data_IF_035194212772
#
_entry.id   IF_035194212772
#
_cell.length_a   1.000
_cell.length_b   1.000
_cell.length_c   1.000
_cell.angle_alpha   90.00
_cell.angle_beta   90.00
_cell.angle_gamma   90.00
#
_symmetry.space_group_name_H-M   'P 1'
#
loop_
_entity.id
_entity.type
_entity.pdbx_description
1 polymer ?
#
# COMPACT_ATOMS: atom_id res chain seq x y z
N UNK A 1 30.08 33.83 -65.22
CA UNK A 1 29.10 33.71 -64.45
C UNK A 1 29.83 33.28 -63.75
N UNK A 2 29.98 33.28 -62.15
CA UNK A 2 30.39 32.16 -61.20
C UNK A 2 29.32 31.13 -60.52
N UNK A 3 29.01 30.06 -60.39
CA UNK A 3 27.97 29.38 -60.15
C UNK A 3 28.34 29.55 -58.75
N UNK A 4 26.75 30.16 -58.03
CA UNK A 4 26.79 30.19 -56.55
C UNK A 4 27.30 28.78 -55.50
N UNK A 5 27.98 28.54 -55.01
CA UNK A 5 28.18 27.34 -54.24
C UNK A 5 27.20 27.11 -53.32
N UNK A 6 26.29 26.07 -53.39
CA UNK A 6 25.18 25.68 -52.40
C UNK A 6 25.23 25.14 -51.25
N UNK A 7 24.96 25.26 -50.02
CA UNK A 7 25.15 24.68 -48.86
C UNK A 7 24.21 23.75 -48.63
N UNK A 8 24.57 22.93 -47.59
CA UNK A 8 23.86 22.00 -47.44
C UNK A 8 22.53 22.20 -46.57
N UNK A 9 22.35 23.12 -45.72
CA UNK A 9 21.60 23.55 -44.84
C UNK A 9 20.27 24.33 -45.85
N UNK A 10 20.43 24.85 -46.51
CA UNK A 10 19.44 25.37 -47.37
C UNK A 10 18.22 24.31 -48.35
N UNK A 11 18.66 23.62 -48.10
CA UNK A 11 18.11 22.36 -49.50
C UNK A 11 17.62 21.47 -48.56
N UNK A 12 17.41 21.04 -47.11
CA UNK A 12 16.51 20.20 -46.45
C UNK A 12 16.37 18.71 -47.10
N UNK A 13 17.76 18.43 -47.76
CA UNK A 13 17.84 16.95 -48.56
C UNK A 13 17.32 15.72 -47.63
N UNK A 14 16.06 15.67 -47.84
CA UNK A 14 15.36 14.38 -47.32
C UNK A 14 16.00 12.83 -48.38
N UNK A 15 16.10 11.52 -47.77
CA UNK A 15 16.21 10.61 -47.95
C UNK A 15 15.56 10.59 -49.08
N UNK A 16 15.12 9.73 -50.27
CA UNK A 16 14.22 9.03 -51.12
C UNK A 16 13.94 7.47 -51.15
N UNK A 17 12.84 7.25 -50.95
CA UNK A 17 12.82 5.48 -50.59
C UNK A 17 13.47 4.85 -52.10
N UNK A 18 13.43 5.56 -53.00
CA UNK A 18 13.63 5.21 -54.71
C UNK A 18 15.32 5.17 -54.64
N UNK A 19 16.26 5.69 -53.67
CA UNK A 19 17.49 5.00 -53.68
C UNK A 19 18.00 4.20 -52.94
N UNK A 20 16.76 3.37 -52.16
CA UNK A 20 16.82 2.00 -51.52
C UNK A 20 16.62 0.98 -52.86
N UNK A 21 16.30 1.15 -53.89
CA UNK A 21 15.99 0.51 -54.98
C UNK A 21 17.30 0.74 -56.02
N UNK A 22 17.05 2.09 -56.20
CA UNK A 22 18.04 2.65 -57.10
C UNK A 22 19.87 2.14 -57.10
N UNK A 23 20.28 2.23 -55.84
CA UNK A 23 21.74 2.39 -55.34
C UNK A 23 21.86 1.56 -53.93
N UNK A 24 20.58 1.03 -53.36
CA UNK A 24 20.68 0.00 -52.13
C UNK A 24 21.23 0.38 -51.25
N UNK A 25 20.90 1.82 -50.59
CA UNK A 25 21.01 2.61 -49.50
C UNK A 25 19.64 2.89 -48.17
N UNK A 26 20.08 2.64 -47.21
CA UNK A 26 18.94 2.71 -45.98
C UNK A 26 19.49 3.80 -45.29
N UNK A 27 18.28 4.69 -44.82
CA UNK A 27 19.02 5.78 -43.80
C UNK A 27 18.14 5.26 -42.60
N UNK A 28 19.25 5.25 -41.51
CA UNK A 28 18.93 4.82 -39.96
C UNK A 28 17.77 6.09 -39.42
N UNK A 29 16.84 5.26 -38.56
CA UNK A 29 15.67 5.80 -38.33
C UNK A 29 16.31 6.65 -37.26
N UNK A 30 17.06 7.91 -36.62
CA UNK A 30 17.37 8.56 -35.86
C UNK A 30 17.78 9.93 -36.59
N UNK A 31 17.54 11.01 -35.31
CA UNK A 31 17.98 12.38 -35.64
C UNK A 31 19.34 12.50 -36.32
N UNK A 32 19.75 13.45 -37.67
CA UNK A 32 21.31 13.57 -37.64
C UNK A 32 22.31 12.32 -38.47
N UNK A 33 20.99 11.03 -38.95
CA UNK A 33 21.55 10.08 -39.70
C UNK A 33 22.41 10.04 -41.05
N UNK A 34 23.48 9.37 -40.96
CA UNK A 34 23.88 9.32 -42.67
C UNK A 34 23.12 7.97 -43.01
N UNK A 35 23.57 8.14 -44.39
CA UNK A 35 22.98 7.06 -45.37
C UNK A 35 24.06 6.18 -45.24
N UNK A 36 23.19 4.20 -45.27
CA UNK A 36 24.06 3.37 -45.33
C UNK A 36 24.16 2.24 -46.31
N UNK A 37 25.02 2.13 -46.88
CA UNK A 37 24.77 1.44 -47.91
C UNK A 37 24.88 -0.36 -47.20
N UNK A 38 24.06 -0.91 -48.09
CA UNK A 38 23.45 -2.39 -47.83
C UNK A 38 24.28 -3.46 -48.07
N UNK A 39 25.52 -2.99 -48.70
CA UNK A 39 26.06 -4.05 -49.62
C UNK A 39 27.27 -4.10 -48.89
N UNK A 40 27.79 -3.16 -48.56
CA UNK A 40 29.26 -2.80 -47.06
C UNK A 40 29.06 -2.30 -46.04
N UNK A 41 27.83 -1.91 -45.48
CA UNK A 41 27.82 -1.74 -44.63
C UNK A 41 28.84 -0.10 -44.59
N UNK A 42 29.47 0.62 -45.26
CA UNK A 42 29.69 2.01 -45.24
C UNK A 42 28.71 2.90 -45.61
N UNK A 43 28.84 4.22 -44.75
CA UNK A 43 28.34 5.46 -44.68
C UNK A 43 28.61 6.52 -45.58
N UNK A 44 27.67 7.41 -46.35
CA UNK A 44 28.30 8.46 -46.88
C UNK A 44 27.63 9.62 -46.04
N UNK A 45 28.82 10.47 -46.08
CA UNK A 45 28.41 11.60 -44.91
C UNK A 45 27.28 12.98 -45.36
N UNK A 46 26.78 12.87 -46.65
CA UNK A 46 25.96 13.87 -46.90
C UNK A 46 25.06 13.24 -48.23
N UNK A 47 23.47 13.37 -47.30
CA UNK A 47 22.46 12.67 -47.89
C UNK A 47 22.66 13.36 -49.54
N UNK A 48 23.05 12.65 -50.68
CA UNK A 48 23.16 13.38 -52.09
C UNK A 48 22.93 12.50 -52.79
N UNK A 49 22.01 12.10 -53.42
CA UNK A 49 21.58 10.92 -54.93
C UNK A 49 22.93 11.29 -55.31
N UNK A 50 24.24 12.52 -55.94
CA UNK A 50 25.25 12.17 -56.45
C UNK A 50 26.41 11.48 -55.89
N UNK A 51 26.50 11.57 -54.61
CA UNK A 51 27.23 10.57 -53.73
C UNK A 51 27.18 8.86 -53.32
N UNK A 52 25.57 8.84 -53.24
CA UNK A 52 25.22 7.54 -52.72
C UNK A 52 25.52 6.75 -54.88
N UNK A 53 25.56 7.77 -55.45
CA UNK A 53 25.33 6.95 -56.82
C UNK A 53 26.83 6.70 -57.18
N UNK A 54 27.63 8.19 -57.03
CA UNK A 54 29.69 7.83 -56.99
C UNK A 54 29.54 6.00 -56.13
N UNK A 55 29.13 6.36 -55.15
CA UNK A 55 29.75 5.09 -53.68
C UNK A 55 29.35 4.00 -54.68
N UNK A 56 27.63 3.52 -55.35
CA UNK A 56 27.89 2.59 -55.99
C UNK A 56 28.49 2.01 -56.81
N UNK A 57 28.68 3.29 -57.95
CA UNK A 57 29.14 3.00 -59.01
C UNK A 57 30.71 3.14 -59.33
N UNK A 58 31.28 3.20 -57.81
CA UNK A 58 32.88 2.84 -57.73
C UNK A 58 33.01 1.34 -56.68
N UNK A 59 32.30 1.75 -55.95
CA UNK A 59 32.05 0.05 -55.20
C UNK A 59 31.27 -1.27 -55.46
N UNK A 60 30.40 -0.59 -56.03
CA UNK A 60 28.89 -2.02 -56.71
C UNK A 60 29.06 -2.08 -58.29
N UNK A 61 29.54 -1.28 -58.88
CA UNK A 61 29.26 -1.52 -60.69
C UNK A 61 29.14 -2.79 -61.08
N UNK A 62 29.31 -4.54 -60.39
CA UNK A 62 29.10 -5.60 -61.32
C UNK A 62 27.72 -6.33 -60.41
N UNK A 63 27.27 -5.12 -59.30
CA UNK A 63 25.76 -5.67 -58.61
C UNK A 63 24.74 -5.73 -59.78
N UNK A 64 24.82 -4.37 -60.77
CA UNK A 64 23.67 -4.74 -61.42
C UNK A 64 23.80 -5.00 -62.74
N UNK A 65 24.52 -5.95 -63.15
CA UNK A 65 25.19 -7.15 -64.36
C UNK A 65 24.62 -7.92 -63.23
N UNK A 66 24.62 -8.59 -62.10
CA UNK A 66 23.69 -9.73 -61.36
C UNK A 66 22.55 -9.93 -60.81
N UNK A 67 21.93 -8.69 -60.86
CA UNK A 67 20.32 -8.16 -60.52
C UNK A 67 20.11 -6.85 -61.05
N UNK A 68 19.48 -7.10 -61.90
CA UNK A 68 18.92 -5.70 -62.88
C UNK A 68 18.16 -5.18 -61.99
N UNK A 69 17.86 -3.43 -62.42
CA UNK A 69 17.24 -3.03 -61.61
C UNK A 69 15.57 -3.06 -62.10
N UNK A 70 14.86 -2.87 -61.05
CA UNK A 70 13.10 -3.58 -61.45
C UNK A 70 13.16 -5.04 -61.41
N UNK A 71 14.18 -5.85 -61.58
CA UNK A 71 13.88 -7.81 -61.31
C UNK A 71 13.64 -8.11 -59.87
N UNK A 72 12.89 -8.80 -60.07
CA UNK A 72 12.35 -9.63 -58.86
C UNK A 72 13.36 -10.28 -58.10
N UNK A 73 14.62 -10.73 -58.88
CA UNK A 73 15.96 -10.94 -57.97
C UNK A 73 16.38 -9.97 -56.97
N UNK A 74 16.64 -8.59 -57.87
CA UNK A 74 17.46 -7.32 -56.82
C UNK A 74 16.07 -6.94 -55.93
N UNK A 75 14.72 -7.09 -55.89
CA UNK A 75 13.67 -7.09 -54.53
C UNK A 75 14.01 -8.13 -53.49
N UNK A 76 14.07 -9.18 -53.86
CA UNK A 76 14.47 -10.25 -53.02
C UNK A 76 16.27 -10.55 -52.06
N UNK A 77 17.09 -9.79 -53.06
CA UNK A 77 18.17 -9.57 -52.36
C UNK A 77 18.40 -8.10 -51.28
N UNK A 78 17.70 -7.22 -51.86
CA UNK A 78 17.07 -5.80 -51.08
C UNK A 78 16.76 -6.61 -49.47
N UNK A 79 15.66 -6.96 -49.87
CA UNK A 79 14.73 -7.43 -48.60
C UNK A 79 15.60 -8.28 -47.78
N UNK A 80 16.30 -9.20 -48.72
CA UNK A 80 18.01 -10.08 -47.49
C UNK A 80 18.73 -9.16 -46.62
N UNK A 81 19.42 -8.14 -47.61
CA UNK A 81 20.11 -7.02 -46.91
C UNK A 81 19.66 -6.02 -45.51
N UNK A 82 18.41 -5.68 -46.22
CA UNK A 82 17.35 -4.82 -45.28
C UNK A 82 16.86 -6.13 -43.87
N UNK A 83 16.90 -7.11 -43.75
CA UNK A 83 16.80 -7.92 -42.71
C UNK A 83 17.84 -8.25 -42.15
N UNK A 84 19.18 -8.60 -42.96
CA UNK A 84 20.35 -8.71 -42.55
C UNK A 84 20.96 -6.89 -41.68
N UNK A 85 20.75 -6.20 -42.09
CA UNK A 85 20.98 -4.94 -41.74
C UNK A 85 20.03 -4.61 -40.12
N UNK A 86 19.22 -4.94 -40.32
CA UNK A 86 17.84 -4.78 -39.26
C UNK A 86 18.63 -5.60 -37.98
N UNK A 87 18.61 -7.02 -38.27
CA UNK A 87 19.39 -7.97 -37.50
C UNK A 87 20.30 -7.55 -36.66
N UNK A 88 21.61 -7.06 -37.94
CA UNK A 88 22.72 -6.52 -37.01
C UNK A 88 22.34 -5.06 -36.49
N UNK A 89 21.44 -3.94 -36.42
CA UNK A 89 21.11 -3.16 -35.75
C UNK A 89 20.51 -3.62 -34.58
N UNK A 90 19.57 -4.54 -34.38
CA UNK A 90 19.16 -4.68 -33.62
C UNK A 90 19.49 -5.92 -32.27
N UNK A 91 20.23 -6.21 -33.27
CA UNK A 91 21.07 -6.91 -32.08
C UNK A 91 22.57 -5.64 -30.85
N UNK A 92 22.83 -4.65 -31.78
CA UNK A 92 23.76 -3.51 -31.03
C UNK A 92 22.76 -2.58 -30.06
N UNK A 93 21.01 -3.18 -30.46
CA UNK A 93 20.29 -2.12 -29.29
C UNK A 93 19.47 -3.08 -28.37
N UNK A 94 20.09 -4.47 -28.39
CA UNK A 94 19.83 -5.57 -27.49
C UNK A 94 20.70 -5.92 -26.73
N UNK A 95 22.22 -5.07 -26.61
CA UNK A 95 22.78 -5.13 -24.94
C UNK A 95 22.33 -3.74 -24.44
N UNK A 96 21.31 -4.27 -22.92
CA UNK A 96 21.47 -3.57 -21.84
C UNK A 96 23.48 -3.74 -21.44
N UNK A 97 23.09 -2.11 -21.46
CA UNK A 97 24.69 -1.49 -20.96
C UNK A 97 24.79 -2.39 -19.82
N UNK A 98 25.89 -2.56 -19.49
CA UNK A 98 26.58 -3.43 -18.22
C UNK A 98 25.40 -2.15 -16.64
N UNK A 99 26.05 -1.10 -17.10
CA UNK A 99 25.13 -0.49 -16.06
C UNK A 99 23.38 -0.47 -16.01
N UNK A 100 23.28 -0.82 -16.94
CA UNK A 100 21.44 -1.20 -16.68
C UNK A 100 20.99 -2.05 -16.27
N UNK A 101 21.79 -3.12 -16.57
CA UNK A 101 21.63 -4.43 -15.80
C UNK A 101 21.75 -4.40 -14.10
N UNK A 102 23.08 -3.44 -13.77
CA UNK A 102 22.84 -3.50 -12.59
C UNK A 102 21.85 -2.40 -12.10
N UNK A 103 21.02 -1.03 -12.41
CA UNK A 103 20.09 -1.02 -12.21
C UNK A 103 18.95 -1.60 -11.75
N UNK A 104 18.96 -2.25 -13.18
CA UNK A 104 17.63 -3.33 -12.88
C UNK A 104 17.31 -4.06 -12.10
N UNK A 105 18.61 -4.71 -11.68
CA UNK A 105 19.23 -5.82 -10.59
C UNK A 105 18.58 -4.88 -9.00
N UNK A 106 19.01 -3.96 -9.00
CA UNK A 106 18.89 -2.86 -8.05
C UNK A 106 17.46 -2.43 -7.63
N UNK A 107 16.83 -2.56 -8.78
CA UNK A 107 14.68 -2.37 -8.48
C UNK A 107 14.82 -3.03 -8.71
N UNK A 108 14.84 -4.95 -9.00
CA UNK A 108 14.25 -6.00 -8.44
C UNK A 108 14.45 -6.20 -6.73
N UNK A 109 15.58 -5.88 -6.48
CA UNK A 109 16.10 -6.11 -5.00
C UNK A 109 15.09 -4.86 -4.40
N UNK A 110 14.95 -3.47 -4.40
CA UNK A 110 13.83 -3.30 -3.81
C UNK A 110 12.74 -2.90 -4.21
N UNK A 111 12.03 -3.58 -4.93
CA UNK A 111 10.96 -3.95 -5.46
C UNK A 111 10.59 -4.94 -4.31
N UNK A 112 11.31 -6.04 -4.27
CA UNK A 112 11.60 -7.13 -2.95
C UNK A 112 11.20 -6.95 -1.95
N UNK A 113 12.35 -5.87 -1.15
CA UNK A 113 12.69 -5.04 0.14
C UNK A 113 11.13 -4.19 0.45
N UNK A 114 10.54 -3.54 -0.25
CA UNK A 114 9.16 -2.90 -0.55
C UNK A 114 7.91 -3.82 -0.16
N UNK A 115 8.00 -4.96 -0.83
CA UNK A 115 6.99 -6.05 -0.32
C UNK A 115 6.97 -6.85 0.44
N UNK A 116 7.97 -6.58 1.52
CA UNK A 116 8.39 -6.89 2.43
C UNK A 116 8.29 -6.04 3.48
N UNK A 117 7.92 -4.66 3.31
CA UNK A 117 8.00 -3.39 4.78
C UNK A 117 9.56 -3.25 4.78
N UNK A 118 10.45 -3.62 4.38
CA UNK A 118 11.90 -3.51 5.01
C UNK A 118 12.36 -2.14 4.95
N UNK A 119 13.00 -1.84 5.92
CA UNK A 119 13.70 -0.19 5.72
C UNK A 119 14.95 -0.16 4.91
N UNK A 120 14.91 1.06 4.01
CA UNK A 120 15.69 1.60 3.06
C UNK A 120 16.99 0.76 3.41
N UNK A 121 17.44 0.73 4.80
CA UNK A 121 18.78 0.81 5.05
C UNK A 121 19.17 -1.07 4.80
N UNK A 122 18.05 -2.16 4.66
CA UNK A 122 18.31 -3.09 4.36
C UNK A 122 19.04 -3.10 3.23
N UNK A 123 19.10 -2.84 2.32
CA UNK A 123 19.63 -3.13 0.88
C UNK A 123 20.69 -3.07 1.36
N UNK A 124 21.62 -2.81 1.85
CA UNK A 124 22.95 -2.17 2.04
C UNK A 124 23.53 -4.08 2.69
N UNK A 125 22.86 -4.29 3.61
CA UNK A 125 22.58 -5.70 4.11
C UNK A 125 22.29 -6.74 3.36
N UNK A 126 21.55 -6.67 2.39
CA UNK A 126 21.40 -7.74 1.14
C UNK A 126 22.46 -7.66 0.01
N UNK A 127 23.14 -6.33 0.08
CA UNK A 127 24.38 -6.26 -0.54
C UNK A 127 25.71 -7.23 -0.02
N UNK A 128 25.83 -6.90 1.07
CA UNK A 128 26.62 -7.76 1.61
C UNK A 128 26.51 -8.87 2.00
N UNK A 129 25.64 -9.80 2.03
CA UNK A 129 25.10 -10.98 1.93
C UNK A 129 25.33 -11.87 0.79
N UNK A 130 24.72 -10.68 -0.24
CA UNK A 130 24.76 -11.55 -1.90
C UNK A 130 26.82 -11.21 -1.93
N UNK A 131 27.60 -10.51 -1.73
CA UNK A 131 29.23 -10.16 -1.64
C UNK A 131 29.51 -11.60 -1.00
N UNK A 132 29.38 -11.63 0.27
CA UNK A 132 30.05 -12.80 1.07
C UNK A 132 29.69 -14.23 0.37
N UNK A 133 28.29 -14.26 -0.14
CA UNK A 133 27.70 -15.76 -1.07
C UNK A 133 28.90 -16.14 -2.06
N UNK A 134 28.94 -15.03 -3.12
CA UNK A 134 29.84 -14.53 -4.34
C UNK A 134 31.02 -14.94 -3.92
N UNK A 135 31.76 -14.49 -3.30
CA UNK A 135 32.93 -14.58 -2.37
C UNK A 135 33.47 -16.14 -2.49
N UNK A 136 32.58 -16.56 -1.38
CA UNK A 136 32.42 -18.52 -1.36
C UNK A 136 32.73 -18.88 -2.25
N UNK A 137 31.85 -18.95 -2.88
CA UNK A 137 31.10 -19.53 -4.30
C UNK A 137 31.88 -19.67 -5.52
N UNK A 138 32.78 -18.36 -5.65
CA UNK A 138 32.85 -17.66 -7.02
C UNK A 138 33.89 -16.84 -6.39
N UNK A 139 35.04 -17.27 -6.07
CA UNK A 139 36.26 -16.51 -5.47
C UNK A 139 37.15 -16.35 -7.15
N UNK A 140 37.05 -17.42 -7.89
CA UNK A 140 37.87 -17.11 -8.70
C UNK A 140 37.36 -16.79 -10.10
N UNK A 141 35.90 -16.31 -9.81
CA UNK A 141 35.33 -15.34 -10.40
C UNK A 141 34.83 -14.04 -10.64
N UNK A 142 36.29 -13.22 -10.83
CA UNK A 142 36.01 -11.97 -10.19
C UNK A 142 35.25 -11.04 -10.67
N UNK A 143 34.67 -11.28 -12.53
CA UNK A 143 33.59 -10.41 -12.96
C UNK A 143 32.66 -10.36 -12.37
N UNK A 144 32.30 -11.48 -11.36
CA UNK A 144 30.57 -11.83 -11.15
C UNK A 144 31.03 -10.77 -9.72
N UNK A 145 31.68 -11.52 -8.93
CA UNK A 145 31.79 -10.13 -7.73
C UNK A 145 32.09 -8.81 -7.64
N UNK A 146 32.61 -8.41 -9.06
CA UNK A 146 32.78 -7.01 -9.28
C UNK A 146 31.19 -6.36 -9.76
N UNK A 147 30.51 -7.41 -10.32
CA UNK A 147 29.16 -6.92 -11.02
C UNK A 147 28.17 -7.15 -9.89
N UNK A 148 28.22 -7.58 -8.89
CA UNK A 148 27.32 -7.19 -7.63
C UNK A 148 27.59 -6.44 -6.82
N UNK A 149 29.15 -5.76 -6.52
CA UNK A 149 29.57 -4.92 -6.15
C UNK A 149 29.39 -3.17 -7.10
N UNK A 150 28.98 -3.46 -7.98
CA UNK A 150 28.68 -2.67 -8.73
C UNK A 150 27.28 -2.14 -8.85
N UNK A 151 26.07 -3.39 -7.96
CA UNK A 151 24.60 -3.29 -8.21
C UNK A 151 24.86 -1.35 -7.10
N UNK A 152 23.91 -0.82 -7.53
CA UNK A 152 23.62 0.58 -6.35
C UNK A 152 22.23 0.12 -5.24
N UNK A 153 22.87 -0.17 -3.92
CA UNK A 153 22.08 -0.62 -2.77
C UNK A 153 22.50 0.11 -1.92
N UNK A 154 22.62 1.08 -1.86
CA UNK A 154 22.84 2.28 -1.03
C UNK A 154 21.64 2.55 -0.10
N UNK A 155 21.54 3.07 1.02
CA UNK A 155 20.07 3.59 1.59
C UNK A 155 19.41 4.27 0.72
N UNK A 156 20.09 5.47 0.21
CA UNK A 156 20.12 6.29 -0.39
C UNK A 156 19.33 5.90 -1.97
N UNK A 157 20.02 5.25 -2.36
CA UNK A 157 19.59 4.47 -4.18
C UNK A 157 18.64 3.78 -3.87
N UNK A 158 18.53 2.82 -2.74
CA UNK A 158 17.03 2.24 -2.69
C UNK A 158 16.05 3.03 -2.26
N UNK A 159 15.78 4.53 -1.70
CA UNK A 159 14.88 5.60 -1.62
C UNK A 159 14.55 6.24 -2.55
N UNK A 160 15.47 6.41 -3.50
CA UNK A 160 15.11 6.98 -4.73
C UNK A 160 14.69 6.17 -5.74
N UNK A 161 15.26 4.72 -5.62
CA UNK A 161 14.12 3.78 -6.58
C UNK A 161 13.20 3.30 -5.80
N UNK A 162 12.54 3.25 -4.86
CA UNK A 162 11.01 3.07 -4.32
C UNK A 162 10.10 4.01 -4.81
N UNK A 163 10.55 5.59 -4.60
CA UNK A 163 9.93 6.40 -5.32
C UNK A 163 9.86 6.33 -6.53
N UNK A 164 10.74 5.89 -7.39
CA UNK A 164 10.20 5.62 -8.92
C UNK A 164 9.43 4.44 -9.09
N UNK A 165 9.85 3.31 -8.57
CA UNK A 165 8.46 2.56 -8.43
C UNK A 165 6.99 2.51 -7.73
N UNK A 166 6.87 3.67 -7.12
CA UNK A 166 5.80 3.60 -6.53
C UNK A 166 5.28 4.80 -6.91
N UNK A 167 5.60 5.79 -7.83
CA UNK A 167 5.25 6.68 -9.11
C UNK A 167 4.92 6.03 -10.29
N UNK A 168 5.94 4.95 -10.63
CA UNK A 168 5.56 4.04 -11.83
C UNK A 168 3.92 3.58 -11.38
N UNK A 169 4.35 2.32 -10.48
CA UNK A 169 2.70 1.89 -9.53
C UNK A 169 1.75 2.90 -9.56
N UNK A 170 1.77 4.07 -8.73
CA UNK A 170 0.65 5.06 -8.71
C UNK A 170 0.28 5.45 -10.54
N UNK A 171 0.90 5.17 -11.52
CA UNK A 171 0.37 6.04 -12.89
C UNK A 171 -0.02 4.96 -13.11
N UNK A 172 0.00 3.76 -12.76
CA UNK A 172 -0.06 2.15 -13.35
C UNK A 172 -1.84 2.31 -13.08
N UNK A 173 -2.06 2.42 -11.81
CA UNK A 173 -3.00 2.78 -11.49
C UNK A 173 -4.28 3.38 -11.31
N UNK A 174 -3.87 5.20 -11.66
CA UNK A 174 -4.30 6.04 -12.28
C UNK A 174 -5.27 5.07 -13.68
N UNK A 175 -4.47 5.22 -14.52
CA UNK A 175 -4.95 4.83 -16.03
C UNK A 175 -5.91 3.30 -15.99
N UNK A 176 -5.43 2.80 -14.90
CA UNK A 176 -6.48 1.35 -14.63
C UNK A 176 -8.07 2.34 -14.49
N UNK A 177 -7.95 3.35 -13.32
CA UNK A 177 -8.67 3.97 -12.91
C UNK A 177 -9.34 5.10 -14.15
N UNK A 178 -8.98 5.42 -14.96
CA UNK A 178 -9.26 6.09 -15.99
C UNK A 178 -9.49 5.06 -16.90
N UNK A 179 -9.79 4.05 -17.03
CA UNK A 179 -10.42 2.93 -18.18
C UNK A 179 -11.12 2.42 -17.66
N UNK A 180 -11.11 2.22 -16.19
CA UNK A 180 -12.40 1.22 -15.53
C UNK A 180 -13.95 1.95 -16.16
N UNK A 181 -14.77 1.67 -16.04
CA UNK A 181 -16.13 2.05 -16.39
C UNK A 181 -16.96 2.91 -15.11
N UNK A 182 -16.60 2.19 -13.93
CA UNK A 182 -16.72 2.83 -12.65
C UNK A 182 -15.69 2.06 -11.47
N UNK A 183 -15.67 2.98 -10.25
CA UNK A 183 -15.22 1.81 -9.31
C UNK A 183 -15.87 3.37 -7.64
N UNK A 184 -15.60 2.35 -6.63
CA UNK A 184 -15.82 2.79 -5.22
C UNK A 184 -14.93 3.80 -4.49
N UNK A 185 -15.04 4.05 -3.98
CA UNK A 185 -14.01 5.47 -2.80
C UNK A 185 -14.47 4.92 -1.30
N UNK A 186 -12.95 4.96 -0.54
CA UNK A 186 -13.10 4.92 0.96
C UNK A 186 -12.47 5.66 1.53
N UNK A 187 -12.77 6.92 1.77
CA UNK A 187 -11.42 8.01 2.48
C UNK A 187 -11.41 7.71 4.03
N UNK A 188 -10.67 8.13 4.47
CA UNK A 188 -10.44 7.46 6.23
C UNK A 188 -9.04 9.24 6.45
N UNK A 189 -9.00 9.48 7.23
CA UNK A 189 -8.17 10.15 7.88
C UNK A 189 -7.43 9.71 9.18
N UNK A 190 -5.95 10.13 8.62
CA UNK A 190 -4.75 9.33 9.25
C UNK A 190 -3.98 10.38 9.70
N UNK A 191 -3.24 10.55 10.88
CA UNK A 191 -1.85 11.34 11.63
C UNK A 191 -0.89 9.92 11.44
N UNK A 192 0.34 10.68 10.92
CA UNK A 192 1.42 9.83 11.09
C UNK A 192 2.13 10.41 12.15
N UNK A 193 3.38 9.45 12.58
CA UNK A 193 3.98 9.74 13.75
C UNK A 193 4.80 10.72 13.92
N UNK A 194 4.76 12.52 13.29
CA UNK A 194 4.99 13.49 13.12
C UNK A 194 4.17 14.02 13.20
N UNK A 195 3.30 13.79 13.66
CA UNK A 195 1.68 14.08 13.97
C UNK A 195 1.23 15.37 12.52
N UNK A 196 1.72 14.78 11.49
CA UNK A 196 1.35 15.54 10.41
C UNK A 196 0.00 14.75 9.66
N UNK A 197 -1.38 15.13 9.18
CA UNK A 197 -2.12 14.45 9.14
C UNK A 197 -2.74 14.35 7.65
N UNK A 198 -3.12 13.35 7.06
CA UNK A 198 -3.47 13.04 5.76
C UNK A 198 -4.47 12.30 5.42
N UNK A 199 -4.87 12.29 4.20
CA UNK A 199 -6.03 11.78 3.90
C UNK A 199 -5.61 10.27 3.45
N UNK A 200 -6.19 9.26 3.47
CA UNK A 200 -6.15 8.02 2.73
C UNK A 200 -7.02 7.71 1.74
N UNK A 201 -7.04 7.51 0.73
CA UNK A 201 -7.68 7.37 -0.49
C UNK A 201 -7.25 5.70 -0.77
N UNK A 202 -8.81 4.94 -0.84
CA UNK A 202 -8.72 3.66 -0.72
C UNK A 202 -10.06 3.51 -2.36
N UNK A 203 -9.04 2.48 -3.19
CA UNK A 203 -10.11 2.84 -4.58
C UNK A 203 -10.76 1.25 -4.72
N UNK A 204 -12.02 0.64 -4.75
CA UNK A 204 -12.39 -0.52 -4.71
C UNK A 204 -12.50 -0.18 -6.61
N UNK A 205 -12.24 -1.75 -7.56
CA UNK A 205 -12.73 -1.45 -9.01
C UNK A 205 -12.34 -2.95 -9.17
N UNK A 206 -13.26 -2.73 -10.37
CA UNK A 206 -13.46 -4.41 -11.46
C UNK A 206 -11.77 -4.23 -12.18
N UNK A 207 -11.31 -4.71 -12.34
CA UNK A 207 -9.93 -4.88 -13.00
C UNK A 207 -10.46 -6.15 -14.36
N UNK A 208 -10.67 -5.01 -15.29
CA UNK A 208 -11.53 -5.78 -16.72
C UNK A 208 -10.29 -6.96 -17.44
N UNK A 209 -9.22 -6.76 -17.51
CA UNK A 209 -8.35 -8.05 -17.66
C UNK A 209 -8.58 -9.65 -16.87
N UNK A 210 -8.09 -8.95 -15.78
CA UNK A 210 -8.57 -10.17 -14.21
C UNK A 210 -10.08 -10.79 -13.71
N UNK A 211 -10.74 -10.01 -14.88
CA UNK A 211 -12.10 -10.15 -13.81
C UNK A 211 -12.21 -10.24 -11.99
N UNK A 212 -11.67 -9.55 -11.61
CA UNK A 212 -11.73 -9.60 -10.07
C UNK A 212 -12.00 -8.11 -9.88
N UNK A 213 -12.32 -7.75 -8.55
CA UNK A 213 -12.72 -6.82 -7.81
C UNK A 213 -11.31 -6.48 -7.02
N UNK A 214 -10.58 -5.22 -7.54
CA UNK A 214 -9.34 -5.29 -6.37
C UNK A 214 -9.25 -3.87 -5.68
N UNK A 215 -8.85 -3.79 -4.49
CA UNK A 215 -8.77 -2.68 -3.72
C UNK A 215 -7.47 -2.14 -3.42
N UNK A 216 -7.32 -1.28 -3.83
CA UNK A 216 -5.94 -0.54 -3.66
C UNK A 216 -6.05 0.80 -3.22
N UNK A 217 -5.00 1.25 -2.62
CA UNK A 217 -4.57 2.45 -2.02
C UNK A 217 -3.85 3.06 -3.06
N UNK A 218 -4.91 4.42 -3.55
CA UNK A 218 -4.95 5.43 -4.43
C UNK A 218 -3.64 6.39 -4.15
N UNK A 219 -3.85 6.83 -3.23
CA UNK A 219 -3.12 7.99 -2.76
C UNK A 219 -3.22 7.98 -0.74
N UNK A 220 -1.97 8.80 -0.48
CA UNK A 220 -2.10 9.28 0.92
C UNK A 220 -1.49 11.26 0.54
N UNK A 221 -2.45 12.04 1.00
CA UNK A 221 -2.54 12.71 0.52
C UNK A 221 -2.22 13.58 1.91
N UNK A 222 -1.20 14.38 2.27
CA UNK A 222 -0.88 15.53 3.37
C UNK A 222 -1.90 16.47 3.53
N UNK A 223 -2.27 16.74 4.33
CA UNK A 223 -3.04 18.05 4.99
C UNK A 223 -2.38 19.40 5.93
N UNK A 224 -2.54 20.35 5.04
CA UNK A 224 -1.55 21.01 5.48
C UNK A 224 -1.76 22.18 7.06
N UNK A 225 -2.71 22.04 7.58
CA UNK A 225 -3.29 22.39 9.08
C UNK A 225 -4.45 21.99 9.50
N UNK A 226 -5.47 21.95 8.20
CA UNK A 226 -7.19 21.66 8.59
C UNK A 226 -7.28 20.81 8.05
N UNK A 227 -8.60 19.82 9.09
CA UNK A 227 -9.33 18.75 8.45
C UNK A 227 -11.01 19.07 8.44
N UNK A 228 -10.82 20.16 7.95
CA UNK A 228 -12.55 20.51 7.90
C UNK A 228 -13.13 20.11 6.34
N UNK A 229 -14.15 19.79 6.43
CA UNK A 229 -14.65 19.22 4.98
C UNK A 229 -14.37 20.41 3.41
N UNK A 230 -14.16 21.08 3.97
CA UNK A 230 -13.42 22.22 2.86
C UNK A 230 -12.19 21.54 2.53
N UNK A 231 -11.67 21.80 3.28
CA UNK A 231 -9.83 21.45 2.70
C UNK A 231 -9.59 19.95 2.32
N UNK A 232 -10.80 18.30 2.91
CA UNK A 232 -10.71 17.56 2.70
C UNK A 232 -11.07 17.55 1.08
N UNK A 233 -12.15 18.44 1.18
CA UNK A 233 -12.78 18.27 -0.47
C UNK A 233 -11.48 19.09 -1.60
N UNK A 234 -10.89 20.14 -1.26
CA UNK A 234 -9.78 20.76 -1.94
C UNK A 234 -8.52 19.96 -2.14
N UNK A 235 -8.26 19.22 -1.20
CA UNK A 235 -7.18 18.34 -1.55
C UNK A 235 -7.60 17.39 -2.16
N UNK A 236 -8.53 16.39 -2.17
CA UNK A 236 -9.08 15.58 -3.38
C UNK A 236 -9.47 16.29 -4.49
N UNK A 237 -10.07 17.49 -4.20
CA UNK A 237 -10.22 17.64 -6.02
C UNK A 237 -9.25 17.67 -6.99
N UNK A 238 -7.79 19.04 -6.03
CA UNK A 238 -6.59 18.79 -6.49
C UNK A 238 -5.85 17.81 -7.22
N UNK A 239 -6.09 16.73 -6.66
CA UNK A 239 -5.44 14.81 -7.08
C UNK A 239 -6.61 14.58 -8.22
N UNK A 240 -8.01 15.00 -8.02
CA UNK A 240 -8.51 14.19 -9.12
C UNK A 240 -8.47 14.84 -10.60
N UNK A 241 -8.39 16.23 -10.39
CA UNK A 241 -7.98 17.12 -11.31
C UNK A 241 -6.24 16.64 -11.84
N UNK A 242 -5.41 16.98 -11.02
CA UNK A 242 -4.40 16.70 -11.78
C UNK A 242 -3.91 14.96 -12.48
N UNK A 243 -4.90 13.90 -11.82
CA UNK A 243 -4.50 12.53 -12.39
C UNK A 243 -5.59 12.27 -13.71
N UNK A 244 -6.56 13.80 -13.81
CA UNK A 244 -7.62 13.37 -14.94
C UNK A 244 -8.40 12.23 -14.48
N UNK A 245 -8.91 12.49 -13.42
CA UNK A 245 -9.84 11.33 -12.80
C UNK A 245 -10.78 12.08 -12.42
N UNK A 246 -12.57 11.12 -13.43
CA UNK A 246 -13.70 11.59 -13.59
C UNK A 246 -14.29 11.62 -12.31
N UNK A 247 -15.24 12.19 -11.85
CA UNK A 247 -16.46 12.33 -10.84
C UNK A 247 -17.41 11.15 -11.17
N UNK A 248 -17.81 11.16 -12.22
CA UNK A 248 -18.67 10.57 -13.14
C UNK A 248 -18.41 9.05 -12.50
N UNK A 249 -17.07 8.71 -12.53
CA UNK A 249 -17.33 7.49 -12.67
C UNK A 249 -17.20 6.45 -10.98
N UNK A 250 -17.04 7.82 -10.44
CA UNK A 250 -17.25 7.80 -8.62
C UNK A 250 -18.31 6.78 -8.65
N UNK A 251 -19.38 5.16 -7.84
CA UNK A 251 -19.98 4.83 -7.77
C UNK A 251 -20.68 5.23 -6.23
N UNK A 252 -19.64 5.06 -5.01
CA UNK A 252 -20.12 5.31 -4.10
C UNK A 252 -18.75 5.72 -3.57
N UNK A 253 -19.06 6.70 -1.96
CA UNK A 253 -17.87 6.85 -1.59
C UNK A 253 -18.41 6.73 -0.13
N UNK A 254 -17.66 5.52 1.09
CA UNK A 254 -17.36 5.43 2.14
C UNK A 254 -16.62 6.28 3.16
N UNK A 255 -16.85 6.96 4.06
CA UNK A 255 -16.13 7.68 5.51
C UNK A 255 -16.49 7.04 6.81
N UNK A 256 -15.35 7.75 7.73
CA UNK A 256 -15.60 7.05 9.26
C UNK A 256 -17.14 8.40 9.44
N UNK A 257 -17.59 8.80 9.11
CA UNK A 257 -19.17 9.47 9.69
C UNK A 257 -18.55 10.74 10.21
N UNK A 258 -17.26 11.04 10.58
CA UNK A 258 -17.05 12.46 11.36
C UNK A 258 -17.79 13.65 10.47
N UNK A 259 -17.85 14.91 11.47
CA UNK A 259 -18.74 16.00 11.12
C UNK A 259 -18.11 16.99 9.72
N UNK A 260 -16.80 16.66 9.39
CA UNK A 260 -16.07 17.01 8.39
C UNK A 260 -16.36 16.23 7.27
N UNK A 261 -16.76 15.12 7.11
CA UNK A 261 -17.02 14.20 6.05
C UNK A 261 -18.41 13.74 6.11
N UNK A 262 -19.41 14.07 6.74
CA UNK A 262 -20.62 13.74 6.73
C UNK A 262 -21.68 15.33 7.00
N UNK A 263 -21.20 15.86 7.51
CA UNK A 263 -21.84 17.30 7.60
C UNK A 263 -22.99 17.73 6.24
N UNK A 264 -23.75 18.16 6.50
CA UNK A 264 -25.09 18.32 5.75
C UNK A 264 -24.87 19.56 4.75
N UNK A 265 -24.32 20.54 5.00
CA UNK A 265 -23.90 21.89 4.20
C UNK A 265 -22.26 21.92 3.66
N UNK A 266 -21.37 21.26 4.97
CA UNK A 266 -20.03 21.55 4.38
C UNK A 266 -19.17 20.71 4.60
N UNK A 267 -19.74 19.43 4.48
CA UNK A 267 -19.56 18.02 4.49
C UNK A 267 -18.39 17.73 3.22
N UNK A 268 -17.42 16.83 3.30
CA UNK A 268 -16.86 16.23 2.05
C UNK A 268 -17.95 15.61 1.40
N UNK A 269 -18.77 14.88 1.66
CA UNK A 269 -19.79 14.14 1.10
C UNK A 269 -20.25 14.67 0.69
N UNK A 270 -20.54 16.14 1.16
CA UNK A 270 -21.70 17.04 0.37
C UNK A 270 -21.31 17.45 -0.51
N UNK A 271 -19.76 17.99 -0.82
CA UNK A 271 -19.12 18.60 -2.20
C UNK A 271 -19.14 17.31 -2.85
N UNK A 272 -18.89 15.88 -2.37
CA UNK A 272 -18.20 15.14 -3.50
C UNK A 272 -20.21 15.30 -4.59
N UNK A 273 -20.75 15.33 -3.93
CA UNK A 273 -22.41 14.91 -4.18
C UNK A 273 -22.51 16.16 -5.06
N UNK A 274 -22.04 17.07 -4.88
CA UNK A 274 -22.68 18.37 -6.00
C UNK A 274 -21.37 18.46 -7.07
N UNK A 275 -20.52 17.77 -7.19
CA UNK A 275 -19.72 17.48 -8.60
C UNK A 275 -20.74 15.99 -9.45
N UNK A 276 -21.16 15.41 -8.61
CA UNK A 276 -21.87 14.17 -8.84
C UNK A 276 -23.14 13.45 -8.11
N UNK A 277 -24.19 14.07 -8.01
CA UNK A 277 -25.46 13.74 -7.34
C UNK A 277 -26.04 12.27 -6.82
N UNK A 278 -25.31 11.60 -8.04
CA UNK A 278 -25.54 10.27 -7.92
C UNK A 278 -24.38 9.57 -7.38
N UNK A 279 -23.90 10.00 -6.31
CA UNK A 279 -22.83 8.62 -5.78
C UNK A 279 -23.53 8.27 -4.73
N UNK A 280 -23.57 7.13 -4.26
CA UNK A 280 -23.89 6.37 -3.06
C UNK A 280 -22.96 6.85 -2.01
N UNK A 281 -23.62 7.39 -0.56
CA UNK A 281 -22.89 7.65 0.55
C UNK A 281 -22.54 6.60 1.37
N UNK A 282 -21.91 5.91 1.83
CA UNK A 282 -22.13 5.06 2.87
C UNK A 282 -20.95 5.47 4.48
N UNK A 283 -21.81 5.37 5.58
CA UNK A 283 -20.61 5.89 6.83
C UNK A 283 -20.36 4.59 7.03
N UNK A 284 -18.88 4.34 7.64
CA UNK A 284 -17.75 3.14 8.04
C UNK A 284 -18.54 2.14 8.92
N UNK A 285 -19.52 0.91 8.53
CA UNK A 285 -19.69 -0.24 9.10
C UNK A 285 -18.80 -0.60 10.46
N UNK A 286 -17.46 -0.26 10.38
CA UNK A 286 -17.06 -0.59 11.52
C UNK A 286 -16.59 0.66 12.41
N UNK A 287 -16.71 1.61 11.97
CA UNK A 287 -16.98 2.83 12.87
C UNK A 287 -18.31 2.97 13.57
N UNK A 288 -19.38 2.84 12.91
CA UNK A 288 -20.55 2.42 13.75
C UNK A 288 -20.84 1.34 14.58
N UNK A 289 -20.52 0.84 14.24
CA UNK A 289 -20.42 -0.67 15.36
C UNK A 289 -19.10 -0.05 16.53
N UNK A 290 -18.40 0.64 15.96
CA UNK A 290 -17.78 0.95 17.39
C UNK A 290 -18.47 2.21 18.07
N UNK A 291 -18.96 2.83 17.87
CA UNK A 291 -20.02 3.93 17.81
C UNK A 291 -20.74 3.30 19.13
N UNK A 292 -21.69 2.08 18.70
CA UNK A 292 -22.65 1.13 19.44
C UNK A 292 -22.24 0.54 20.66
N UNK A 293 -21.25 0.22 20.53
CA UNK A 293 -19.97 -0.49 21.84
C UNK A 293 -19.47 0.82 22.60
N UNK A 294 -19.75 1.54 22.18
CA UNK A 294 -19.47 3.29 23.59
C UNK A 294 -20.06 2.26 24.78
N UNK A 295 -19.15 2.49 26.20
CA UNK A 295 -19.48 2.17 27.44
C UNK A 295 -20.25 3.85 27.85
N UNK A 296 -21.25 3.29 28.55
CA UNK A 296 -21.86 4.59 29.34
C UNK A 296 -22.00 3.94 30.64
N UNK A 297 -22.04 5.56 31.54
CA UNK A 297 -22.55 5.29 32.92
C UNK A 297 -21.41 4.48 33.88
N UNK A 298 -21.83 3.44 34.70
CA UNK A 298 -21.21 2.45 35.49
C UNK A 298 -20.04 1.47 34.72
N UNK A 299 -20.01 1.38 33.44
CA UNK A 299 -19.64 0.12 32.77
C UNK A 299 -18.16 0.99 32.33
N UNK A 300 -18.55 2.51 31.77
CA UNK A 300 -17.34 3.37 31.38
C UNK A 300 -16.82 3.65 32.69
N UNK A 301 -16.93 3.72 33.75
CA UNK A 301 -16.25 4.32 34.78
C UNK A 301 -15.35 2.85 35.31
N UNK A 302 -16.17 2.01 35.56
CA UNK A 302 -15.07 0.55 35.55
C UNK A 302 -14.35 0.41 34.47
N UNK A 303 -14.09 0.79 33.35
CA UNK A 303 -13.50 0.73 32.37
C UNK A 303 -12.37 1.62 32.31
N UNK A 304 -12.66 2.85 33.34
CA UNK A 304 -11.94 4.49 32.78
C UNK A 304 -10.79 3.71 34.45
N UNK A 305 -11.27 3.37 35.42
CA UNK A 305 -10.12 2.80 35.87
C UNK A 305 -9.60 1.51 36.05
N UNK A 306 -9.77 0.90 35.21
CA UNK A 306 -9.12 -0.82 34.46
C UNK A 306 -8.10 0.19 34.04
N UNK A 307 -7.94 1.23 33.10
CA UNK A 307 -7.17 1.39 31.98
C UNK A 307 -6.10 2.13 32.69
N UNK A 308 -6.93 3.16 33.76
CA UNK A 308 -5.59 3.64 34.66
C UNK A 308 -4.99 2.55 35.51
N UNK A 309 -5.04 1.51 36.22
CA UNK A 309 -4.52 0.56 36.81
C UNK A 309 -3.49 -0.01 35.96
N UNK A 310 -4.18 -0.43 34.24
CA UNK A 310 -2.49 -0.83 33.49
C UNK A 310 -1.90 -0.23 33.37
N UNK A 311 -2.27 1.22 33.17
CA UNK A 311 -1.58 2.52 32.58
C UNK A 311 -0.10 2.52 33.90
N UNK A 312 -0.62 2.74 35.32
CA UNK A 312 -0.31 2.76 36.43
C UNK A 312 0.80 1.39 36.45
N UNK A 313 0.69 0.24 36.00
CA UNK A 313 1.78 -1.20 36.51
C UNK A 313 2.93 -0.96 34.60
N UNK A 314 1.79 -0.28 33.90
CA UNK A 314 2.74 -0.49 32.70
C UNK A 314 3.79 1.05 32.33
N UNK A 315 3.70 1.77 32.50
CA UNK A 315 3.83 3.16 32.42
C UNK A 315 4.07 4.08 32.88
N UNK A 316 3.85 4.10 34.36
CA UNK A 316 4.48 4.87 35.80
C UNK A 316 5.56 4.86 36.08
N UNK A 317 6.48 3.56 35.39
CA UNK A 317 8.09 3.62 36.09
C UNK A 317 8.55 2.41 35.62
N UNK A 318 9.77 2.72 35.06
CA UNK A 318 10.42 1.50 34.17
C UNK A 318 10.60 0.45 35.25
N UNK A 319 11.22 0.97 36.33
CA UNK A 319 11.20 0.26 37.55
C UNK A 319 10.23 -0.74 38.06
N UNK A 320 8.93 -0.51 38.51
CA UNK A 320 7.91 -1.31 38.73
C UNK A 320 7.72 -1.91 37.34
N UNK A 321 8.14 -1.56 36.31
CA UNK A 321 6.72 -2.30 35.16
C UNK A 321 8.18 -3.85 34.98
N UNK A 322 9.66 -4.06 35.08
CA UNK A 322 10.55 -4.82 35.15
C UNK A 322 10.21 -5.81 36.50
N UNK A 323 9.89 -4.87 37.68
CA UNK A 323 9.60 -5.84 39.14
C UNK A 323 8.34 -6.70 38.83
N UNK A 324 7.25 -5.85 38.01
CA UNK A 324 6.25 -6.37 37.91
C UNK A 324 6.24 -7.75 36.72
N UNK A 325 7.40 -7.66 35.73
CA UNK A 325 7.48 -8.62 34.58
C UNK A 325 8.50 -9.72 35.45
N UNK A 326 9.18 -9.53 36.14
CA UNK A 326 9.96 -10.45 37.32
C UNK A 326 8.93 -11.59 38.17
N UNK A 327 8.42 -10.55 38.65
CA UNK A 327 7.04 -11.64 39.55
C UNK A 327 5.97 -12.05 38.45
N UNK A 328 5.63 -12.08 37.61
CA UNK A 328 4.93 -12.82 36.76
C UNK A 328 5.80 -13.75 36.17
N UNK A 329 6.80 -13.95 36.10
CA UNK A 329 8.00 -14.72 35.56
C UNK A 329 7.96 -15.98 36.80
N UNK A 330 8.37 -15.09 38.04
CA UNK A 330 8.37 -16.06 39.05
C UNK A 330 6.82 -16.75 39.41
N UNK A 331 5.85 -16.55 39.17
CA UNK A 331 4.30 -16.87 39.02
C UNK A 331 4.12 -18.08 38.49
N UNK A 332 5.39 -18.29 37.09
CA UNK A 332 4.85 -18.92 35.88
C UNK A 332 3.56 -19.09 35.78
N UNK A 333 3.22 -17.21 35.58
CA UNK A 333 2.21 -16.53 34.71
C UNK A 333 1.98 -16.93 33.33
N UNK A 334 -0.01 -17.07 33.03
CA UNK A 334 0.24 -17.04 31.62
C UNK A 334 0.86 -16.21 30.44
N UNK A 335 1.07 -15.04 30.82
CA UNK A 335 1.14 -13.99 30.45
C UNK A 335 2.15 -13.17 31.39
N UNK A 336 3.38 -13.12 30.05
CA UNK A 336 4.40 -12.47 30.68
C UNK A 336 4.65 -10.71 31.25
N UNK A 337 3.27 -10.48 30.35
CA UNK A 337 3.33 -8.96 30.46
C UNK A 337 1.88 -8.43 29.87
N UNK A 338 1.16 -7.25 30.90
CA UNK A 338 0.01 -6.30 30.58
C UNK A 338 0.24 -5.89 29.03
N UNK A 339 -1.00 -5.52 28.42
CA UNK A 339 -1.38 -5.06 27.18
C UNK A 339 -1.09 -3.56 27.85
N UNK A 340 -0.35 -2.87 26.91
CA UNK A 340 -0.56 -1.37 27.21
C UNK A 340 -1.81 -0.55 26.15
N UNK A 341 -3.08 -0.74 26.83
CA UNK A 341 -4.03 0.61 26.22
C UNK A 341 -3.43 1.69 25.30
N UNK A 342 -4.07 2.14 23.99
CA UNK A 342 -3.77 3.03 23.60
C UNK A 342 -5.92 3.22 22.54
N UNK A 343 -6.11 4.95 23.55
CA UNK A 343 -7.28 5.13 22.31
C UNK A 343 -7.42 4.74 21.27
N UNK A 344 -6.09 5.12 20.58
CA UNK A 344 -6.29 4.82 19.09
C UNK A 344 -6.58 3.78 18.26
N UNK A 345 -6.61 2.63 19.23
CA UNK A 345 -6.87 1.21 18.50
C UNK A 345 -8.26 0.92 19.45
N UNK A 346 -9.36 0.68 18.54
CA UNK A 346 -10.76 0.73 19.50
C UNK A 346 -10.74 -0.90 20.06
N UNK A 347 -10.15 -1.78 19.41
CA UNK A 347 -9.92 -2.98 19.59
C UNK A 347 -9.08 -3.36 20.71
N UNK A 348 -7.85 -2.59 21.35
CA UNK A 348 -7.65 -2.74 22.39
C UNK A 348 -8.50 -3.40 23.43
N UNK A 349 -9.28 -2.28 23.82
CA UNK A 349 -10.09 -2.69 25.07
C UNK A 349 -10.98 -3.80 25.85
N UNK A 350 -11.01 -5.28 24.72
CA UNK A 350 -11.23 -5.94 24.95
C UNK A 350 -9.84 -7.18 25.30
N UNK A 351 -8.87 -7.34 24.46
CA UNK A 351 -7.68 -7.61 24.32
C UNK A 351 -6.61 -7.38 25.85
N UNK A 352 -7.30 -6.25 26.20
CA UNK A 352 -6.76 -5.82 27.27
C UNK A 352 -7.09 -6.58 28.48
N UNK A 353 -8.70 -6.18 28.51
CA UNK A 353 -9.40 -7.03 30.04
C UNK A 353 -9.16 -8.37 29.48
N UNK A 354 -8.83 -8.92 28.55
CA UNK A 354 -9.04 -10.51 28.37
C UNK A 354 -7.56 -11.31 29.13
N UNK A 355 -6.43 -9.78 29.19
CA UNK A 355 -5.14 -10.46 29.24
C UNK A 355 -5.53 -9.90 30.53
N UNK A 356 -5.63 -8.89 30.73
CA UNK A 356 -5.42 -8.66 32.84
C UNK A 356 -6.45 -10.03 33.34
N UNK A 357 -7.51 -10.48 32.86
CA UNK A 357 -8.32 -11.55 34.03
C UNK A 357 -7.42 -12.77 34.07
N UNK A 358 -6.85 -13.09 32.55
CA UNK A 358 -5.95 -14.15 33.07
C UNK A 358 -4.66 -14.20 34.18
N UNK A 359 -4.12 -12.86 34.34
CA UNK A 359 -3.57 -12.80 35.43
C UNK A 359 -3.97 -11.77 36.59
N UNK A 360 -5.11 -11.76 36.75
CA UNK A 360 -5.80 -11.23 37.53
C UNK A 360 -5.53 -11.01 39.22
N UNK A 361 -5.15 -12.52 39.29
CA UNK A 361 -5.08 -12.71 41.05
C UNK A 361 -3.62 -12.56 41.35
N UNK A 362 -2.12 -12.50 40.25
CA UNK A 362 -0.99 -11.74 40.40
C UNK A 362 -1.15 -10.57 40.35
N UNK A 363 -1.86 -9.38 39.57
CA UNK A 363 -2.01 -8.20 39.23
C UNK A 363 -2.60 -7.99 41.29
N UNK A 364 -3.40 -8.51 41.48
CA UNK A 364 -3.90 -8.15 43.03
C UNK A 364 -2.78 -8.39 44.29
N UNK A 365 -2.10 -9.96 44.11
CA UNK A 365 -0.98 -9.88 45.08
C UNK A 365 0.22 -8.78 44.37
N UNK A 366 0.72 -8.29 43.35
CA UNK A 366 1.72 -7.50 43.10
C UNK A 366 1.44 -6.40 43.70
N UNK A 367 -0.25 -5.81 43.45
CA UNK A 367 -0.16 -4.50 44.31
C UNK A 367 -0.26 -3.98 46.17
N UNK A 368 -0.44 -5.64 46.02
CA UNK A 368 0.18 -5.19 48.00
C UNK A 368 1.61 -5.34 48.13
N UNK A 369 2.14 -5.57 47.35
CA UNK A 369 3.36 -5.62 48.16
C UNK A 369 4.34 -3.86 47.23
N UNK A 370 3.47 -3.28 46.71
CA UNK A 370 3.67 -1.93 46.22
C UNK A 370 3.00 -0.71 46.89
N UNK A 371 3.79 -0.61 48.31
CA UNK A 371 3.20 0.23 49.38
C UNK A 371 2.92 1.87 48.55
N UNK A 372 2.12 1.71 47.64
CA UNK A 372 1.57 3.38 47.27
C UNK A 372 -0.43 3.45 47.92
N UNK A 373 -0.03 4.95 47.36
CA UNK A 373 -1.71 5.28 47.90
C UNK A 373 -2.28 4.43 46.96
N UNK A 374 -2.06 4.81 45.77
CA UNK A 374 -2.41 4.49 44.36
C UNK A 374 -2.88 3.02 44.28
N UNK A 375 -1.97 2.13 44.45
CA UNK A 375 -2.37 0.61 44.37
C UNK A 375 -3.00 0.02 45.57
N UNK A 376 -3.54 0.51 46.49
CA UNK A 376 -4.24 0.39 47.78
C UNK A 376 -5.61 0.82 47.30
N UNK A 377 -5.90 1.87 46.11
CA UNK A 377 -6.63 2.57 46.25
C UNK A 377 -7.05 1.11 44.44
N UNK A 378 -6.24 0.89 43.51
CA UNK A 378 -6.25 -0.19 42.81
C UNK A 378 -6.71 -1.60 43.37
N UNK A 379 -5.93 -2.04 44.17
CA UNK A 379 -6.24 -3.26 45.46
C UNK A 379 -7.76 -3.18 45.81
N UNK A 380 -8.16 -2.40 46.42
CA UNK A 380 -9.81 -2.24 46.65
C UNK A 380 -10.85 -2.27 45.85
N UNK A 381 -10.64 -1.87 44.47
CA UNK A 381 -10.99 -1.85 43.21
C UNK A 381 -11.19 -2.96 42.57
N UNK A 382 -10.10 -4.18 42.77
CA UNK A 382 -9.99 -5.19 42.42
C UNK A 382 -11.02 -6.47 42.96
N UNK A 383 -10.70 -5.80 44.83
CA UNK A 383 -11.12 -7.14 45.65
C UNK A 383 -12.71 -6.33 45.58
N UNK A 384 -13.53 -5.66 45.18
CA UNK A 384 -14.45 -5.32 44.98
C UNK A 384 -15.64 -5.78 44.28
N UNK A 385 -16.44 -7.33 44.97
CA UNK A 385 -17.25 -8.00 44.08
C UNK A 385 -18.12 -7.56 42.82
N UNK A 386 -18.65 -6.21 42.83
CA UNK A 386 -19.78 -5.77 42.06
C UNK A 386 -18.47 -5.32 40.36
N UNK A 387 -17.56 -4.63 41.12
CA UNK A 387 -16.39 -3.97 40.10
C UNK A 387 -16.15 -5.60 39.22
N UNK A 388 -15.44 -6.47 39.43
CA UNK A 388 -14.89 -7.43 39.66
C UNK A 388 -16.07 -8.31 38.04
N UNK A 389 -17.44 -8.34 38.62
CA UNK A 389 -18.53 -8.54 38.26
C UNK A 389 -18.61 -8.01 36.82
N UNK A 390 -18.57 -6.40 37.01
CA UNK A 390 -18.38 -5.44 35.76
C UNK A 390 -16.96 -6.01 34.74
N UNK A 391 -16.26 -6.14 35.40
CA UNK A 391 -15.17 -6.22 34.82
C UNK A 391 -15.35 -8.06 33.68
N UNK A 392 -15.72 -8.73 34.96
CA UNK A 392 -16.08 -10.31 33.85
C UNK A 392 -17.30 -9.84 32.93
N UNK A 393 -18.04 -8.96 32.74
CA UNK A 393 -19.18 -8.99 31.99
C UNK A 393 -18.31 -7.97 30.69
N UNK A 394 -17.70 -6.96 31.13
CA UNK A 394 -17.03 -6.46 30.00
C UNK A 394 -15.88 -7.30 29.09
N UNK A 395 -15.08 -8.26 29.84
CA UNK A 395 -14.35 -9.17 29.16
C UNK A 395 -15.08 -10.23 28.10
N UNK A 396 -16.48 -10.48 28.54
CA UNK A 396 -17.51 -10.90 27.65
C UNK A 396 -17.38 -10.67 26.26
N UNK A 397 -18.28 -9.33 26.58
CA UNK A 397 -19.12 -8.63 26.02
C UNK A 397 -17.81 -8.35 24.76
N UNK A 398 -17.08 -7.60 25.12
CA UNK A 398 -16.16 -6.89 24.33
C UNK A 398 -15.04 -8.09 23.44
N UNK A 399 -15.01 -9.06 24.39
CA UNK A 399 -14.36 -10.05 23.45
C UNK A 399 -15.55 -10.45 21.80
N UNK A 400 -16.70 -10.67 22.11
CA UNK A 400 -17.99 -10.72 21.11
C UNK A 400 -17.64 -9.66 20.07
N UNK A 401 -17.68 -8.62 20.72
CA UNK A 401 -17.37 -7.27 19.98
C UNK A 401 -16.24 -7.57 19.26
N UNK A 402 -15.12 -7.84 19.74
CA UNK A 402 -13.91 -8.19 19.08
C UNK A 402 -13.55 -8.85 18.07
N UNK A 403 -14.70 -9.82 18.10
CA UNK A 403 -14.93 -11.40 17.12
C UNK A 403 -15.73 -10.49 15.75
N UNK A 404 -16.76 -9.67 15.89
CA UNK A 404 -17.72 -9.00 15.14
C UNK A 404 -17.28 -8.04 14.25
N UNK A 405 -16.06 -7.11 14.93
CA UNK A 405 -15.17 -6.45 14.37
C UNK A 405 -14.20 -7.08 13.34
N UNK A 406 -13.18 -7.95 13.67
CA UNK A 406 -12.69 -9.05 13.17
C UNK A 406 -12.90 -9.59 11.80
N UNK A 407 -14.54 -9.63 11.77
CA UNK A 407 -14.90 -10.38 10.71
C UNK A 407 -15.76 -9.15 9.76
N UNK A 408 -16.09 -7.69 10.06
CA UNK A 408 -16.34 -6.84 9.63
C UNK A 408 -14.91 -6.41 8.57
N UNK A 409 -13.80 -6.65 8.82
CA UNK A 409 -12.47 -6.01 8.40
C UNK A 409 -11.80 -7.42 7.50
N UNK A 410 -10.74 -7.03 6.78
CA UNK A 410 -10.08 -7.59 5.57
C UNK A 410 -10.36 -7.45 4.24
N UNK A 411 -9.91 -8.19 3.75
CA UNK A 411 -9.95 -8.43 1.90
C UNK A 411 -11.53 -9.35 1.97
N UNK A 412 -12.26 -9.20 0.32
CA UNK A 412 -13.03 -9.60 -0.44
C UNK A 412 -14.49 -10.14 0.34
N UNK A 413 -14.12 -8.70 1.38
CA UNK A 413 -15.78 -8.89 1.86
C UNK A 413 -16.64 -8.19 1.22
N UNK A 414 -17.91 -8.86 0.87
CA UNK A 414 -19.20 -8.23 0.08
C UNK A 414 -19.83 -7.44 1.29
N UNK A 415 -20.62 -6.41 0.75
CA UNK A 415 -22.22 -6.06 1.52
C UNK A 415 -22.43 -6.75 2.43
N UNK A 416 -23.32 -7.83 1.11
CA UNK A 416 -24.01 -8.98 1.95
C UNK A 416 -23.28 -9.89 2.90
N UNK A 417 -22.10 -9.89 3.15
CA UNK A 417 -21.25 -11.06 3.85
C UNK A 417 -21.32 -9.88 4.85
N UNK A 418 -21.00 -8.29 5.08
CA UNK A 418 -21.08 -7.62 6.17
C UNK A 418 -22.49 -7.21 6.84
N UNK A 419 -23.49 -7.00 5.73
CA UNK A 419 -24.78 -7.46 6.52
C UNK A 419 -25.09 -8.39 7.19
N UNK A 420 -25.10 -9.87 6.60
CA UNK A 420 -25.02 -11.00 7.73
C UNK A 420 -24.28 -10.99 9.04
N UNK A 421 -23.30 -10.18 8.62
CA UNK A 421 -22.40 -10.78 10.51
C UNK A 421 -23.35 -9.73 11.14
N UNK A 422 -23.43 -8.24 11.00
CA UNK A 422 -24.20 -7.70 11.72
C UNK A 422 -25.29 -8.21 12.13
N UNK A 423 -26.54 -8.65 10.81
CA UNK A 423 -27.45 -9.14 11.75
C UNK A 423 -27.82 -10.69 12.55
N UNK A 424 -26.63 -11.36 12.30
CA UNK A 424 -26.44 -12.51 13.13
C UNK A 424 -26.01 -12.07 14.34
N UNK A 425 -24.85 -11.18 14.61
CA UNK A 425 -24.77 -10.12 15.85
C UNK A 425 -26.06 -9.53 16.59
N UNK A 426 -26.46 -9.02 16.10
CA UNK A 426 -27.93 -8.24 16.49
C UNK A 426 -29.11 -9.26 17.04
N UNK A 427 -29.14 -10.84 16.44
CA UNK A 427 -29.65 -11.35 16.94
C UNK A 427 -29.12 -12.51 18.50
N UNK A 428 -27.60 -12.41 18.29
CA UNK A 428 -26.57 -12.86 19.43
C UNK A 428 -27.13 -12.29 20.63
N UNK A 429 -27.29 -10.47 20.23
CA UNK A 429 -27.78 -9.90 21.32
C UNK A 429 -29.03 -9.93 22.02
N UNK A 430 -29.89 -10.06 21.03
CA UNK A 430 -31.56 -10.38 21.37
C UNK A 430 -31.01 -11.81 22.41
N UNK A 431 -30.65 -13.15 22.38
CA UNK A 431 -30.14 -13.92 22.65
C UNK A 431 -29.71 -14.12 24.30
N UNK A 432 -28.43 -12.71 24.41
CA UNK A 432 -27.68 -12.67 25.34
C UNK A 432 -28.46 -11.74 26.34
N UNK A 433 -29.43 -10.90 25.92
CA UNK A 433 -30.41 -10.11 26.80
C UNK A 433 -31.47 -11.19 27.25
N UNK A 434 -31.76 -12.48 26.81
CA UNK A 434 -32.93 -13.13 27.33
C UNK A 434 -32.31 -14.42 28.21
N UNK A 435 -30.75 -14.35 28.43
CA UNK A 435 -29.66 -15.13 29.25
C UNK A 435 -29.72 -14.41 30.00
N UNK A 436 -28.96 -12.79 30.06
CA UNK A 436 -29.14 -12.17 31.27
C UNK A 436 -30.25 -12.09 32.19
N UNK A 437 -31.92 -11.95 31.61
CA UNK A 437 -32.55 -11.76 32.12
C UNK A 437 -32.49 -12.61 33.30
N UNK A 438 -32.76 -13.81 32.67
CA UNK A 438 -33.14 -15.14 33.06
C UNK A 438 -31.70 -15.40 34.28
N UNK A 439 -30.50 -15.49 33.89
CA UNK A 439 -29.45 -15.31 35.19
C UNK A 439 -28.90 -16.19 34.93
N UNK A 440 -28.88 -17.10 33.56
CA UNK A 440 -28.31 -18.30 33.26
C UNK A 440 -27.22 -18.33 32.84
N UNK A 441 -26.60 -17.05 32.24
CA UNK A 441 -25.26 -16.25 32.24
C UNK A 441 -24.32 -17.67 31.36
N UNK A 442 -24.88 -18.35 30.28
CA UNK A 442 -24.57 -19.34 29.45
C UNK A 442 -23.53 -18.79 28.48
N UNK A 443 -23.85 -17.75 27.87
CA UNK A 443 -22.97 -17.20 26.87
C UNK A 443 -22.45 -16.13 27.53
N UNK A 444 -22.17 -15.70 29.23
CA UNK A 444 -21.01 -15.37 29.91
C UNK A 444 -20.51 -15.91 30.70
N UNK A 445 -19.49 -16.38 30.20
CA UNK A 445 -18.67 -17.88 31.33
C UNK A 445 -17.70 -17.49 31.93
N UNK A 446 -17.21 -16.20 32.09
CA UNK A 446 -17.03 -15.14 33.02
C UNK A 446 -17.17 -14.81 33.78
N UNK A 447 -18.51 -14.54 33.86
CA UNK A 447 -19.58 -14.04 34.86
C UNK A 447 -20.02 -15.50 35.44
N UNK A 448 -20.41 -16.22 34.78
CA UNK A 448 -20.52 -17.86 35.22
C UNK A 448 -19.65 -18.35 36.35
N UNK A 449 -18.08 -18.41 35.81
CA UNK A 449 -16.93 -18.62 36.89
C UNK A 449 -16.99 -17.92 38.10
N UNK A 450 -17.38 -16.20 37.77
CA UNK A 450 -17.14 -15.32 39.26
C UNK A 450 -18.12 -15.16 39.74
N UNK A 451 -19.63 -15.72 39.49
CA UNK A 451 -20.22 -15.71 40.09
C UNK A 451 -20.58 -16.49 41.68
N UNK A 452 -20.35 -15.88 42.71
CA UNK A 452 -20.49 -16.06 44.09
C UNK A 452 -22.05 -16.59 44.74
N UNK A 453 -22.83 -15.81 44.73
CA UNK A 453 -24.53 -15.31 44.95
C UNK A 453 -25.67 -15.23 43.87
N UNK A 454 -26.46 -16.22 44.16
CA UNK A 454 -27.45 -16.68 43.16
C UNK A 454 -28.39 -15.43 42.45
N UNK A 455 -28.39 -14.35 42.92
CA UNK A 455 -28.55 -13.07 43.04
C UNK A 455 -28.12 -11.86 42.01
N UNK A 456 -27.93 -11.26 41.05
CA UNK A 456 -26.67 -9.86 40.58
C UNK A 456 -27.88 -9.13 40.15
N UNK A 457 -27.62 -7.93 40.53
CA UNK A 457 -28.32 -7.04 39.66
C UNK A 457 -27.36 -6.60 38.36
N UNK A 458 -28.26 -7.05 37.12
CA UNK A 458 -28.03 -7.11 35.79
C UNK A 458 -28.60 -5.94 35.57
N UNK A 459 -29.16 -5.25 35.73
CA UNK A 459 -29.80 -3.85 35.20
C UNK A 459 -28.75 -3.07 34.38
N UNK A 460 -27.52 -2.77 34.63
CA UNK A 460 -26.38 -2.37 33.41
C UNK A 460 -25.88 -3.08 32.86
N UNK A 461 -26.04 -4.51 32.64
CA UNK A 461 -25.69 -5.34 32.04
C UNK A 461 -26.86 -5.18 30.54
N UNK A 462 -27.94 -5.33 30.79
CA UNK A 462 -29.10 -5.03 30.08
C UNK A 462 -28.96 -3.59 29.44
N UNK A 463 -28.90 -2.42 30.22
CA UNK A 463 -28.48 -1.08 29.38
C UNK A 463 -27.27 -1.50 28.54
N UNK A 464 -26.67 -1.91 28.56
CA UNK A 464 -25.71 -2.25 27.46
C UNK A 464 -26.14 -2.78 26.36
N UNK A 465 -26.78 -3.89 26.62
CA UNK A 465 -27.01 -4.70 25.27
C UNK A 465 -28.19 -4.04 24.55
#
# INVERSE_FOLDING_TARGET
>A
MFSKKRKVDNENRKFLAEWTEQYCFTLPVRAGAVPVCLICNSTVAVVKCANLKRHYDTMHKDFEKKFPLNSAARKNKLQAYLLSYKNSTTMLVQSMTGQEKSVEAALRVCWTLNKHQKPFTDSEIVKECMLEVATALFEEKKDIINAIQSIPLSARSNTRRTELLADDNKNNLIHILQMAPCYAIAIDESCDIVDSEQISIFVRFLDVESRVFRDELLALLPLKCKTRGEDLFKTFDDFMTKSNISYDKIVSVSTDGAPAMIGKEKGFVKRIKDKNAEILSYQCIIHQTSLCGKLSTTLKEVMDIMIKLINFLRSRSALQHRQFKDFLFECDSVYSDLLQYNNVRWLSKGKVIERFWSIKEEVITFLVNLDSVESKQYHKFLTNESNMLSVAFLKDILGYLNVLNTELQGQKKLICDLISSVSAFRRKLEIFEEDIKNQDFIHFPTILEYKKTPDIDCSMFLSFL
#
